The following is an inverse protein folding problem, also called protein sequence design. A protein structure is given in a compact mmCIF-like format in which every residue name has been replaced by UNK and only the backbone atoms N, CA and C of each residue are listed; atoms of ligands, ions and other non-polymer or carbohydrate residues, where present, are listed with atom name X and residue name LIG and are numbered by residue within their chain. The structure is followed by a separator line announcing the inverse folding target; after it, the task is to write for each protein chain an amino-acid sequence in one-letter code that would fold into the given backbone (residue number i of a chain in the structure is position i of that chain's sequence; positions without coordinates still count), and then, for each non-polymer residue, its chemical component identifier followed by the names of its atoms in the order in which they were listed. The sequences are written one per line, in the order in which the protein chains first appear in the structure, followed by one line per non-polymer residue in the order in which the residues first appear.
data_IF_121751525934
#
_entry.id   IF_121751525934
#
_cell.length_a   1.000
_cell.length_b   1.000
_cell.length_c   1.000
_cell.angle_alpha   90.00
_cell.angle_beta   90.00
_cell.angle_gamma   90.00
#
_symmetry.space_group_name_H-M   'P 1'
#
loop_
_entity.id
_entity.type
_entity.pdbx_description
1 polymer ?
#
# COMPACT_ATOMS: atom_id res chain seq x y z
N UNK A 1 -4.24 -9.54 14.31
CA UNK A 1 -2.91 -8.55 15.09
C UNK A 1 -3.38 -7.50 14.89
N UNK A 2 -3.28 -6.48 15.86
CA UNK A 2 -3.21 -4.87 16.03
C UNK A 2 -1.20 -4.88 15.52
N UNK A 3 -0.76 -4.50 15.10
CA UNK A 3 0.39 -4.32 15.20
C UNK A 3 0.88 -2.63 15.97
N UNK A 4 1.43 -2.97 16.84
CA UNK A 4 1.77 -1.80 18.07
C UNK A 4 2.98 -0.95 17.31
N UNK A 5 3.25 -0.98 15.84
CA UNK A 5 4.13 -0.35 14.92
C UNK A 5 3.98 1.33 15.20
N UNK A 6 2.85 1.59 15.11
CA UNK A 6 2.43 3.03 15.17
C UNK A 6 2.73 3.74 16.40
N UNK A 7 2.47 3.19 17.67
CA UNK A 7 2.32 3.62 18.98
C UNK A 7 3.29 4.39 19.37
N UNK A 8 4.57 4.10 19.04
CA UNK A 8 5.65 5.17 19.05
C UNK A 8 6.33 5.59 18.05
N UNK A 9 5.83 6.10 17.10
CA UNK A 9 5.89 6.77 15.81
C UNK A 9 5.93 7.94 15.68
N UNK A 10 6.97 8.96 16.07
CA UNK A 10 7.19 10.25 16.49
C UNK A 10 7.51 10.52 14.54
N UNK A 11 6.77 12.21 14.78
CA UNK A 11 7.31 12.55 13.10
C UNK A 11 8.55 13.45 13.37
N UNK A 12 9.78 13.45 12.70
CA UNK A 12 10.44 14.39 12.79
C UNK A 12 10.95 15.33 11.52
N UNK A 13 10.47 16.57 11.61
CA UNK A 13 11.24 17.46 10.88
C UNK A 13 12.56 17.25 10.01
N UNK A 14 13.63 16.74 10.75
CA UNK A 14 14.62 17.29 10.14
C UNK A 14 15.27 16.02 9.73
N UNK A 15 14.24 15.10 9.43
CA UNK A 15 14.46 13.93 8.88
C UNK A 15 13.42 13.52 7.90
N UNK A 16 12.29 14.38 7.71
CA UNK A 16 11.11 14.71 7.03
C UNK A 16 10.48 13.23 7.04
N UNK A 17 10.34 12.60 8.57
CA UNK A 17 9.70 11.33 8.63
C UNK A 17 9.85 10.69 9.54
N UNK A 18 9.10 9.34 10.07
CA UNK A 18 8.64 8.94 11.14
C UNK A 18 9.98 8.27 11.59
N UNK A 19 10.20 8.36 13.14
CA UNK A 19 11.54 8.66 14.02
C UNK A 19 11.84 6.46 13.66
N UNK A 20 10.87 5.56 13.40
CA UNK A 20 11.28 4.11 13.92
C UNK A 20 11.33 3.64 11.91
N UNK A 21 11.43 4.63 11.04
CA UNK A 21 11.24 4.72 9.59
C UNK A 21 10.14 3.84 8.86
N UNK A 22 8.90 4.17 9.16
CA UNK A 22 7.76 3.75 9.03
C UNK A 22 7.72 4.01 7.61
N UNK A 23 8.04 5.52 7.52
CA UNK A 23 7.61 6.46 6.31
C UNK A 23 8.48 5.84 5.18
N UNK A 24 9.49 4.76 5.22
CA UNK A 24 10.59 3.92 3.81
C UNK A 24 9.02 2.84 3.48
N UNK A 25 8.31 2.25 4.69
CA UNK A 25 7.21 1.29 4.08
C UNK A 25 6.66 1.77 2.32
N UNK A 26 5.98 3.22 2.22
CA UNK A 26 5.95 3.51 0.85
C UNK A 26 6.62 3.27 -0.09
N UNK A 27 8.27 3.34 0.04
CA UNK A 27 9.11 3.15 -0.81
C UNK A 27 8.92 1.40 -1.40
N UNK A 28 9.18 0.92 -0.18
CA UNK A 28 9.19 -0.90 -0.35
C UNK A 28 7.84 -1.20 -0.89
N UNK A 29 6.73 -0.76 -0.65
CA UNK A 29 5.54 -1.04 -1.33
C UNK A 29 5.69 -0.96 -2.91
N UNK A 30 6.24 0.62 -2.99
CA UNK A 30 6.31 0.87 -4.63
C UNK A 30 7.16 -0.10 -5.35
N UNK A 31 8.67 -0.23 -4.87
CA UNK A 31 9.62 -1.45 -5.27
C UNK A 31 9.15 -2.52 -5.47
N UNK A 32 7.85 -3.27 -4.15
CA UNK A 32 7.07 -4.50 -4.73
C UNK A 32 6.58 -4.74 -6.07
N UNK A 33 5.61 -3.51 -5.93
CA UNK A 33 4.49 -3.59 -6.87
C UNK A 33 5.30 -3.53 -8.37
N UNK A 34 6.49 -2.63 -8.45
CA UNK A 34 6.95 -2.57 -9.76
C UNK A 34 7.79 -3.55 -9.90
N UNK A 35 8.49 -4.11 -8.90
CA UNK A 35 9.42 -5.24 -8.94
C UNK A 35 8.65 -6.31 -9.26
N UNK A 36 7.04 -7.05 -9.63
CA UNK A 36 6.23 -7.63 -9.23
C UNK A 36 5.79 -8.08 -10.62
N UNK A 37 5.51 -6.58 -11.32
CA UNK A 37 5.30 -6.30 -12.71
C UNK A 37 6.01 -6.27 -13.48
N UNK A 38 7.87 -5.62 -13.49
CA UNK A 38 8.58 -6.13 -14.09
C UNK A 38 9.00 -7.86 -14.14
N UNK A 39 9.20 -8.55 -12.95
CA UNK A 39 9.30 -10.09 -13.12
C UNK A 39 8.33 -10.69 -13.87
N UNK A 40 7.01 -10.45 -14.05
CA UNK A 40 5.66 -10.64 -14.71
C UNK A 40 6.24 -10.87 -16.57
N UNK A 41 6.30 -9.45 -16.68
CA UNK A 41 6.62 -9.37 -18.06
C UNK A 41 8.23 -9.90 -18.22
N UNK A 42 9.23 -9.80 -18.17
CA UNK A 42 10.42 -10.70 -18.11
C UNK A 42 10.05 -12.41 -18.28
N UNK A 43 8.97 -12.68 -17.71
CA UNK A 43 8.96 -14.33 -17.29
C UNK A 43 7.82 -14.52 -19.13
N UNK A 44 7.37 -13.18 -19.34
CA UNK A 44 6.30 -13.77 -20.62
C UNK A 44 7.28 -13.21 -21.47
N UNK A 45 8.11 -12.53 -22.13
CA UNK A 45 8.95 -12.21 -22.92
C UNK A 45 9.75 -13.34 -23.22
N UNK A 46 10.36 -14.00 -22.14
CA UNK A 46 11.01 -15.17 -22.00
C UNK A 46 10.11 -16.57 -22.50
N UNK A 47 8.87 -16.16 -22.38
CA UNK A 47 7.90 -17.76 -22.84
C UNK A 47 8.04 -17.47 -23.98
N UNK A 48 7.75 -16.32 -24.63
CA UNK A 48 7.17 -15.85 -26.16
C UNK A 48 8.51 -16.16 -26.59
N UNK A 49 9.65 -15.78 -25.99
CA UNK A 49 11.03 -15.81 -27.08
C UNK A 49 11.28 -17.32 -27.08
N UNK A 50 10.56 -18.20 -25.95
CA UNK A 50 11.30 -19.49 -26.84
C UNK A 50 10.34 -20.08 -27.77
N UNK A 51 8.27 -19.27 -27.81
CA UNK A 51 8.32 -19.91 -28.52
C UNK A 51 7.98 -19.82 -30.12
N UNK A 52 8.52 -18.28 -30.56
CA UNK A 52 8.91 -17.63 -31.10
C UNK A 52 10.58 -18.19 -31.82
N UNK A 53 11.13 -18.27 -33.02
CA UNK A 53 12.25 -18.87 -33.68
C UNK A 53 12.57 -17.45 -34.32
N UNK A 54 12.14 -16.16 -34.38
CA UNK A 54 12.23 -15.12 -35.49
C UNK A 54 12.60 -13.97 -34.58
N UNK A 55 13.54 -13.21 -34.84
CA UNK A 55 14.17 -12.79 -34.30
C UNK A 55 13.72 -10.64 -34.37
N UNK A 56 12.77 -10.96 -34.94
CA UNK A 56 12.16 -9.42 -35.85
C UNK A 56 11.06 -8.85 -35.21
N UNK A 57 10.29 -9.75 -34.30
CA UNK A 57 8.95 -9.22 -33.48
C UNK A 57 9.87 -8.66 -31.90
N UNK A 58 10.83 -8.83 -31.73
CA UNK A 58 11.25 -8.70 -30.01
C UNK A 58 10.94 -7.18 -29.53
N UNK A 59 11.25 -6.09 -31.10
CA UNK A 59 11.13 -4.47 -30.19
C UNK A 59 9.56 -3.99 -30.44
N UNK A 60 8.97 -5.07 -30.89
CA UNK A 60 7.46 -4.38 -31.12
C UNK A 60 6.53 -5.49 -30.18
N UNK A 61 6.86 -5.83 -29.55
CA UNK A 61 6.59 -6.58 -28.24
C UNK A 61 6.72 -6.01 -27.18
N UNK A 62 7.38 -5.37 -27.16
CA UNK A 62 8.38 -4.80 -26.18
C UNK A 62 8.07 -3.32 -25.30
N UNK A 63 7.59 -2.42 -26.41
CA UNK A 63 6.81 -1.54 -26.27
C UNK A 63 5.28 -1.24 -25.43
N UNK A 64 4.42 -2.18 -26.53
CA UNK A 64 3.05 -2.71 -25.72
C UNK A 64 3.38 -3.26 -24.18
N UNK A 65 4.08 -4.05 -23.93
CA UNK A 65 4.45 -5.15 -22.31
C UNK A 65 4.70 -3.87 -21.82
N UNK A 66 5.49 -2.91 -21.93
CA UNK A 66 5.91 -1.86 -20.88
C UNK A 66 4.67 -1.04 -20.91
N UNK A 67 3.85 -0.29 -21.73
CA UNK A 67 2.90 0.53 -21.80
C UNK A 67 1.73 -0.76 -21.15
N UNK A 68 1.55 -1.70 -21.39
CA UNK A 68 1.11 -2.93 -20.11
C UNK A 68 1.36 -3.08 -18.95
N UNK A 69 2.89 -2.78 -18.47
CA UNK A 69 3.19 -2.67 -17.42
C UNK A 69 3.08 -1.77 -16.12
N UNK A 70 3.21 -0.72 -16.98
CA UNK A 70 2.77 1.16 -16.22
C UNK A 70 1.50 0.85 -15.74
N UNK A 71 0.48 0.41 -16.84
CA UNK A 71 -1.19 0.47 -16.38
C UNK A 71 -1.16 -0.30 -15.56
N UNK A 72 -0.74 -1.19 -15.37
CA UNK A 72 -0.60 -2.53 -14.18
C UNK A 72 -0.07 -1.85 -12.93
N UNK A 73 0.81 -1.29 -12.74
CA UNK A 73 1.42 -0.81 -11.80
C UNK A 73 0.98 0.20 -11.32
N UNK A 74 0.31 1.18 -12.10
CA UNK A 74 -0.35 2.36 -11.58
C UNK A 74 -1.79 1.95 -11.16
N UNK A 75 -2.79 0.78 -12.12
CA UNK A 75 -3.83 -0.15 -11.40
C UNK A 75 -3.47 -0.44 -9.78
N UNK A 76 -2.28 -1.14 -9.64
CA UNK A 76 -2.07 -2.10 -8.42
C UNK A 76 -1.90 -0.99 -6.91
N UNK A 77 -0.95 0.39 -8.03
CA UNK A 77 -0.80 1.41 -6.82
C UNK A 77 -2.26 2.10 -6.59
N UNK A 78 -3.15 2.29 -7.31
CA UNK A 78 -4.53 3.06 -6.92
C UNK A 78 -4.82 1.86 -5.62
N UNK A 79 -5.38 0.82 -6.21
CA UNK A 79 -5.78 -0.34 -4.99
C UNK A 79 -5.06 -0.48 -3.75
N UNK A 80 -4.29 -0.65 -3.83
CA UNK A 80 -3.38 -0.18 -2.61
C UNK A 80 -3.14 0.70 -1.95
N UNK A 81 -3.32 1.84 -2.57
CA UNK A 81 -4.16 2.91 -1.71
C UNK A 81 -5.29 3.54 -1.24
N UNK A 82 -6.13 2.92 -1.73
CA UNK A 82 -7.65 2.40 -1.54
C UNK A 82 -7.76 1.75 -0.67
N UNK A 83 -7.26 0.43 -0.09
CA UNK A 83 -7.43 -0.38 0.45
C UNK A 83 -6.58 0.51 1.82
N UNK A 84 -5.50 0.57 1.81
CA UNK A 84 -5.06 1.29 2.93
C UNK A 84 -5.50 2.50 3.93
N UNK A 85 -6.20 3.49 2.95
CA UNK A 85 -7.13 4.34 3.56
C UNK A 85 -8.61 3.45 3.76
N UNK A 86 -8.95 2.63 3.43
CA UNK A 86 -10.27 1.76 4.00
C UNK A 86 -9.78 1.42 5.56
N UNK A 87 -8.61 0.78 5.50
CA UNK A 87 -8.19 0.06 6.72
C UNK A 87 -7.51 1.24 7.83
N UNK A 88 -7.23 2.35 7.78
CA UNK A 88 -6.82 3.55 8.60
C UNK A 88 -7.74 4.17 8.89
N UNK A 89 -9.34 4.39 8.03
CA UNK A 89 -10.57 4.81 8.05
C UNK A 89 -11.14 4.16 9.10
N UNK A 90 -11.63 2.50 9.04
CA UNK A 90 -11.69 1.68 10.11
C UNK A 90 -11.11 1.41 11.73
N UNK A 91 -9.98 1.60 11.40
CA UNK A 91 -9.33 1.95 12.62
C UNK A 91 -9.80 3.16 13.69
N UNK A 92 -9.71 3.95 12.81
CA UNK A 92 -10.42 5.18 13.38
C UNK A 92 -11.99 5.74 13.94
N UNK A 93 -12.84 4.41 13.18
CA UNK A 93 -14.22 4.05 13.71
C UNK A 93 -14.27 3.16 15.00
N UNK A 94 -13.09 2.72 14.75
CA UNK A 94 -13.29 1.69 16.36
C UNK A 94 -12.70 2.24 17.23
N UNK A 95 -11.75 3.18 17.37
CA UNK A 95 -11.35 3.85 18.20
C UNK A 95 -12.18 5.13 18.70
N UNK A 96 -13.00 5.70 17.85
CA UNK A 96 -14.53 6.52 18.18
C UNK A 96 -15.38 5.80 19.15
N UNK A 97 -15.23 4.85 18.62
CA UNK A 97 -16.65 3.59 19.18
C UNK A 97 -15.78 3.51 20.77
N UNK A 98 -14.56 3.04 21.16
CA UNK A 98 -14.33 3.34 21.95
C UNK A 98 -14.30 4.47 23.07
N UNK A 99 -14.19 5.59 22.94
CA UNK A 99 -14.08 7.07 22.93
C UNK A 99 -15.30 7.49 23.27
N UNK A 100 -16.14 6.85 22.97
CA UNK A 100 -18.14 7.22 23.43
C UNK A 100 -18.57 5.83 24.68
N UNK A 101 -17.92 4.71 24.22
CA UNK A 101 -17.88 3.97 25.36
C UNK A 101 -17.37 4.53 26.64
N UNK A 102 -16.26 4.83 26.57
CA UNK A 102 -15.23 5.54 27.55
C UNK A 102 -16.09 6.82 28.44
N UNK A 103 -16.61 7.62 27.53
CA UNK A 103 -16.85 8.87 27.83
C UNK A 103 -18.69 8.80 28.26
N UNK A 104 -19.27 7.87 28.58
CA UNK A 104 -20.64 7.22 28.74
C UNK A 104 -20.62 7.24 30.64
N UNK A 105 -19.66 6.84 31.27
CA UNK A 105 -19.65 6.94 32.66
C UNK A 105 -20.16 8.12 33.75
N UNK A 106 -19.57 9.08 33.02
CA UNK A 106 -19.75 10.47 33.92
C UNK A 106 -21.19 11.26 34.01
N UNK A 107 -22.32 11.16 32.41
CA UNK A 107 -23.26 11.65 32.78
C UNK A 107 -24.50 11.32 33.24
N UNK A 108 -24.66 9.76 33.76
CA UNK A 108 -25.57 8.64 34.24
C UNK A 108 -25.34 8.62 35.89
N UNK A 109 -24.60 9.19 36.83
CA UNK A 109 -24.70 9.65 38.44
C UNK A 109 -24.98 10.70 38.51
N UNK A 110 -24.50 11.96 37.73
CA UNK A 110 -24.79 13.22 38.64
C UNK A 110 -26.53 13.88 38.35
N UNK A 111 -27.45 12.56 38.03
CA UNK A 111 -28.59 13.29 38.24
C UNK A 111 -29.63 12.17 39.18
N UNK A 112 -29.16 11.28 40.16
CA UNK A 112 -30.01 11.30 41.81
C UNK A 112 -28.69 11.51 42.57
N UNK A 113 -29.43 12.66 42.79
CA UNK A 113 -28.40 13.11 44.06
C UNK A 113 -29.46 14.34 44.26
#
# INVERSE_FOLDING_TARGET
MVSNIWNGAVYDVNIGGLSNNLHCLARCVSAVIEGSEYTRVEREQRINSLSNVHTDELQEAELPSRVSAEANIKSSMQIYVKLSAGVVLDSWNDTSRLLQLVGVPARRWLRRG
#
